data_IF_809464189784
#
_entry.id   IF_809464189784
#
_cell.length_a   1.000
_cell.length_b   1.000
_cell.length_c   1.000
_cell.angle_alpha   90.00
_cell.angle_beta   90.00
_cell.angle_gamma   90.00
#
_symmetry.space_group_name_H-M   'P 1'
#
loop_
_entity.id
_entity.type
_entity.pdbx_description
1 polymer ?
#
# COMPACT_ATOMS: atom_id res chain seq x y z
N UNK A 1 -53.54 -45.32 -17.96
CA UNK A 1 -52.18 -44.79 -18.58
C UNK A 1 -51.53 -43.12 -18.76
N UNK A 2 -50.62 -43.63 -17.36
CA UNK A 2 -50.52 -42.27 -16.58
C UNK A 2 -49.03 -42.14 -17.35
N UNK A 3 -48.09 -41.32 -17.89
CA UNK A 3 -46.59 -41.10 -18.11
C UNK A 3 -45.93 -40.63 -17.30
N UNK A 4 -44.81 -41.25 -16.11
CA UNK A 4 -44.14 -40.64 -15.52
C UNK A 4 -42.80 -40.09 -16.78
N UNK A 5 -43.06 -38.96 -16.77
CA UNK A 5 -42.04 -38.57 -17.56
C UNK A 5 -41.30 -36.86 -16.77
N UNK A 6 -40.69 -36.91 -15.47
CA UNK A 6 -40.27 -36.35 -14.91
C UNK A 6 -39.29 -36.59 -14.05
N UNK A 7 -38.02 -37.25 -14.07
CA UNK A 7 -37.06 -38.32 -13.66
C UNK A 7 -36.18 -38.12 -14.19
N UNK A 8 -35.58 -37.22 -15.57
CA UNK A 8 -34.32 -37.43 -15.57
C UNK A 8 -33.42 -35.69 -15.56
N UNK A 9 -34.42 -34.50 -15.46
CA UNK A 9 -33.82 -33.80 -14.82
C UNK A 9 -32.86 -33.31 -13.60
N UNK A 10 -33.70 -34.29 -12.48
CA UNK A 10 -33.04 -34.40 -11.55
C UNK A 10 -31.46 -34.78 -11.06
N UNK A 11 -31.28 -35.56 -11.97
CA UNK A 11 -29.63 -36.15 -12.03
C UNK A 11 -28.78 -35.10 -13.08
N UNK A 12 -29.48 -34.25 -13.55
CA UNK A 12 -28.25 -33.27 -14.12
C UNK A 12 -27.69 -32.23 -13.10
N UNK A 13 -28.90 -31.63 -11.60
CA UNK A 13 -28.02 -30.70 -11.49
C UNK A 13 -27.09 -31.46 -9.99
N UNK A 14 -27.01 -32.46 -9.78
CA UNK A 14 -26.21 -32.96 -8.74
C UNK A 14 -24.55 -33.05 -9.40
N UNK A 15 -24.23 -33.08 -10.70
CA UNK A 15 -22.76 -32.93 -11.41
C UNK A 15 -22.51 -31.27 -10.53
N UNK A 16 -22.72 -30.40 -10.47
CA UNK A 16 -21.96 -29.12 -10.08
C UNK A 16 -21.62 -29.51 -9.12
N UNK A 17 -20.53 -29.59 -8.44
CA UNK A 17 -19.90 -29.69 -6.98
C UNK A 17 -18.81 -29.82 -7.87
N UNK A 18 -18.15 -28.29 -8.67
CA UNK A 18 -16.92 -28.39 -8.54
C UNK A 18 -15.94 -28.46 -7.05
N UNK A 19 -15.10 -29.50 -7.56
CA UNK A 19 -13.90 -29.24 -6.41
C UNK A 19 -13.04 -28.61 -6.30
N UNK A 20 -13.42 -27.38 -5.34
CA UNK A 20 -12.41 -26.21 -5.55
C UNK A 20 -11.02 -27.16 -5.02
N UNK A 21 -10.12 -27.08 -5.81
CA UNK A 21 -8.44 -27.55 -5.25
C UNK A 21 -8.33 -26.69 -4.39
N UNK A 22 -7.84 -27.62 -2.90
CA UNK A 22 -7.30 -26.43 -1.97
C UNK A 22 -5.82 -25.92 -2.73
N UNK A 23 -5.95 -24.81 -3.19
CA UNK A 23 -4.48 -24.24 -4.03
C UNK A 23 -3.44 -24.58 -2.67
N UNK A 24 -2.30 -25.40 -2.74
CA UNK A 24 -1.37 -25.61 -2.21
C UNK A 24 -0.23 -25.09 -2.97
N UNK A 25 -0.70 -23.74 -3.20
CA UNK A 25 0.62 -22.59 -3.91
C UNK A 25 0.73 -22.00 -2.78
N UNK A 26 2.33 -22.15 -2.36
CA UNK A 26 3.24 -21.59 -0.96
C UNK A 26 3.13 -19.96 -1.17
N UNK A 27 2.52 -19.17 0.15
CA UNK A 27 2.78 -18.28 0.35
C UNK A 27 2.88 -17.03 -0.41
N UNK A 28 2.02 -17.15 -1.57
CA UNK A 28 1.51 -15.97 -2.89
C UNK A 28 -0.01 -15.53 -1.49
N UNK A 29 0.27 -14.78 -0.61
CA UNK A 29 -0.70 -13.59 0.07
C UNK A 29 -0.69 -13.08 -0.84
N UNK A 30 -1.84 -12.54 -1.47
CA UNK A 30 -1.83 -10.78 -2.12
C UNK A 30 -0.72 -10.13 -1.30
N UNK A 31 0.38 -10.08 -1.72
CA UNK A 31 1.43 -8.72 -0.85
C UNK A 31 0.96 -7.52 -1.16
N UNK A 32 -0.03 -6.68 -0.80
CA UNK A 32 -0.54 -5.45 -0.70
C UNK A 32 0.66 -4.69 -0.60
N UNK A 33 1.52 -4.46 -2.27
CA UNK A 33 2.71 -3.77 -2.16
C UNK A 33 1.91 -2.22 -2.15
N UNK A 34 0.48 -1.87 -2.14
CA UNK A 34 0.38 -0.40 -2.48
C UNK A 34 -1.08 -0.05 -1.61
N UNK A 35 -0.95 0.91 -0.82
CA UNK A 35 -2.09 1.32 -0.25
C UNK A 35 -2.34 2.63 -0.02
N UNK A 36 -3.80 2.83 -0.28
CA UNK A 36 -4.23 4.13 -0.16
C UNK A 36 -4.27 5.13 1.03
N UNK A 37 -3.64 6.02 0.83
CA UNK A 37 -3.56 7.01 2.27
C UNK A 37 -4.10 8.29 2.55
N UNK A 38 -5.19 8.21 1.73
CA UNK A 38 -5.99 9.58 1.03
C UNK A 38 -6.05 10.23 0.30
N UNK A 39 -6.50 11.89 0.15
CA UNK A 39 -6.45 12.21 -0.88
C UNK A 39 -5.38 13.88 -0.89
N UNK A 40 -4.35 14.59 -1.24
CA UNK A 40 -3.35 15.09 -0.56
C UNK A 40 -4.09 16.77 -0.40
N UNK A 41 -4.18 17.20 0.38
CA UNK A 41 -4.84 18.08 0.99
C UNK A 41 -3.17 19.31 1.15
N UNK A 42 -2.68 19.73 1.73
CA UNK A 42 -1.39 20.31 1.46
C UNK A 42 0.06 19.91 1.51
N UNK A 43 1.17 19.82 2.13
CA UNK A 43 2.44 19.95 2.45
C UNK A 43 3.49 21.03 2.85
N UNK A 44 4.07 20.75 3.71
CA UNK A 44 4.85 21.72 4.61
C UNK A 44 6.33 21.39 4.45
N UNK A 45 6.92 21.75 3.64
CA UNK A 45 8.63 21.87 3.79
C UNK A 45 9.06 21.59 5.38
N UNK A 46 9.76 21.19 5.95
CA UNK A 46 10.78 21.33 6.99
C UNK A 46 12.86 21.28 6.48
N UNK A 47 13.33 22.10 6.47
CA UNK A 47 14.93 22.26 6.47
C UNK A 47 15.99 21.65 7.02
N UNK A 48 16.48 20.61 6.56
CA UNK A 48 17.85 20.36 7.72
C UNK A 48 18.10 20.64 8.87
N UNK A 49 18.21 20.58 10.24
CA UNK A 49 19.04 21.21 11.12
C UNK A 49 20.61 21.39 11.04
N UNK A 50 20.95 20.46 10.39
CA UNK A 50 22.34 20.14 9.76
C UNK A 50 22.69 20.13 8.61
N UNK A 51 23.70 20.46 7.95
CA UNK A 51 24.02 19.90 6.56
C UNK A 51 24.03 18.49 6.13
N UNK A 52 24.13 17.50 7.23
CA UNK A 52 24.04 16.34 6.85
C UNK A 52 22.59 15.47 6.68
N UNK A 53 21.50 16.48 7.97
CA UNK A 53 20.76 16.01 7.49
C UNK A 53 19.31 16.18 5.98
N UNK A 54 18.45 14.76 6.10
CA UNK A 54 17.90 15.27 4.80
C UNK A 54 16.98 16.28 4.50
N UNK A 55 16.31 16.46 3.52
CA UNK A 55 15.30 17.94 3.15
C UNK A 55 13.76 16.79 3.39
N UNK A 56 13.00 17.92 4.07
CA UNK A 56 12.24 16.47 4.82
C UNK A 56 10.28 17.19 3.79
N UNK A 57 9.93 16.84 3.44
CA UNK A 57 8.09 17.60 3.39
C UNK A 57 7.35 16.38 4.19
N UNK A 58 6.28 17.52 4.72
CA UNK A 58 5.17 16.89 6.03
C UNK A 58 3.97 16.77 4.83
N UNK A 59 3.64 15.64 4.32
CA UNK A 59 2.04 15.34 3.96
C UNK A 59 0.94 15.52 4.51
N UNK A 60 0.01 16.23 4.12
CA UNK A 60 -1.24 16.08 5.00
C UNK A 60 -2.64 15.31 3.99
N UNK A 61 -2.95 14.83 3.90
CA UNK A 61 -4.05 14.21 3.40
C UNK A 61 -5.52 13.96 4.20
N UNK A 62 -6.35 13.55 3.26
CA UNK A 62 -7.91 13.49 4.23
C UNK A 62 -7.93 12.39 5.03
N UNK A 63 -6.92 11.14 5.09
CA UNK A 63 -6.91 10.21 6.07
C UNK A 63 -6.13 10.66 7.05
N UNK A 64 -5.46 11.98 6.90
CA UNK A 64 -4.42 12.46 8.59
C UNK A 64 -4.59 11.93 9.91
N UNK A 65 -6.01 11.50 10.31
CA UNK A 65 -6.34 11.31 11.52
C UNK A 65 -6.46 9.90 11.48
N UNK A 66 -6.47 9.35 10.64
CA UNK A 66 -6.00 7.41 10.71
C UNK A 66 -3.89 7.16 10.52
N UNK A 67 -3.45 8.20 9.74
CA UNK A 67 -2.33 8.05 9.32
C UNK A 67 -1.29 8.28 9.88
N UNK A 68 -1.96 10.19 10.18
CA UNK A 68 -0.75 10.81 10.73
C UNK A 68 -0.41 12.02 9.37
N UNK A 69 0.42 12.56 9.56
CA UNK A 69 1.01 13.51 8.34
C UNK A 69 2.37 12.40 8.26
N UNK A 70 2.69 12.52 6.85
CA UNK A 70 3.23 11.64 6.27
C UNK A 70 4.80 12.06 6.05
N UNK A 71 5.89 11.76 6.58
CA UNK A 71 6.96 12.46 6.42
C UNK A 71 7.76 11.96 4.81
N UNK A 72 8.37 12.82 4.14
CA UNK A 72 8.98 12.07 2.71
C UNK A 72 10.25 12.99 2.77
N UNK A 73 11.04 12.51 1.92
CA UNK A 73 12.56 12.90 1.84
C UNK A 73 12.65 13.78 0.18
N UNK A 74 11.85 15.22 0.57
CA UNK A 74 12.22 16.06 -0.46
C UNK A 74 12.50 17.34 0.17
N UNK A 75 12.80 18.11 -1.18
CA UNK A 75 12.93 20.00 -0.96
C UNK A 75 11.64 20.12 -1.58
N UNK A 76 11.07 19.76 -2.34
CA UNK A 76 9.55 20.10 -3.10
C UNK A 76 8.11 18.96 -2.77
N UNK A 77 6.96 19.61 -2.74
CA UNK A 77 6.18 18.37 -3.13
C UNK A 77 5.17 19.04 -4.36
N UNK A 78 5.15 17.97 -5.48
CA UNK A 78 4.89 18.20 -6.57
C UNK A 78 3.09 17.47 -6.95
N UNK A 79 2.63 16.97 -5.83
CA UNK A 79 1.28 16.73 -5.84
C UNK A 79 0.74 17.72 -6.09
N UNK A 80 -0.74 17.59 -6.64
CA UNK A 80 -2.13 18.46 -6.69
C UNK A 80 -3.03 18.08 -5.57
N UNK A 81 -3.35 19.12 -5.06
CA UNK A 81 -4.87 19.38 -4.26
C UNK A 81 -5.63 18.33 -4.75
N UNK A 82 -6.17 17.09 -3.97
CA UNK A 82 -7.04 16.39 -4.36
C UNK A 82 -6.74 14.81 -4.95
N UNK A 83 -5.09 15.11 -5.13
CA UNK A 83 -4.39 13.49 -5.79
C UNK A 83 -4.76 12.47 -4.70
N UNK A 84 -4.79 11.55 -5.67
CA UNK A 84 -4.86 10.36 -4.83
C UNK A 84 -3.28 9.37 -4.31
N UNK A 85 -3.48 9.24 -3.27
CA UNK A 85 -1.87 9.42 -2.35
C UNK A 85 -1.99 7.59 -2.14
N UNK A 86 -1.17 7.21 -1.91
CA UNK A 86 -0.61 5.73 -1.88
C UNK A 86 0.30 5.81 -1.18
N UNK A 87 1.04 4.66 -0.36
CA UNK A 87 2.31 4.22 0.14
C UNK A 87 2.40 3.03 -0.69
N UNK A 88 3.52 2.70 -0.89
CA UNK A 88 4.19 2.07 -1.86
C UNK A 88 5.39 1.18 -0.70
N UNK A 89 5.16 -0.26 -0.53
CA UNK A 89 6.17 -1.33 -0.37
C UNK A 89 7.21 -1.34 -1.37
N UNK A 90 8.50 -1.45 -1.77
CA UNK A 90 8.80 -1.81 -3.06
C UNK A 90 10.45 -2.53 -2.08
N UNK A 91 11.02 -3.68 -2.84
CA UNK A 91 12.19 -4.27 -2.57
C UNK A 91 13.54 -3.76 -3.22
N UNK A 92 13.88 -2.82 -2.52
CA UNK A 92 15.25 -2.23 -2.75
C UNK A 92 16.55 -3.54 -3.61
N UNK A 93 17.08 -3.34 -4.35
CA UNK A 93 17.74 -4.68 -4.37
C UNK A 93 19.28 -3.72 -4.70
N UNK A 94 19.89 -3.22 -4.02
CA UNK A 94 21.06 -2.90 -3.77
C UNK A 94 22.58 -3.02 -3.76
N UNK A 95 22.08 -4.07 -4.28
CA UNK A 95 23.23 -5.51 -4.69
C UNK A 95 24.05 -6.06 -4.03
N UNK A 96 23.19 -6.37 -2.83
CA UNK A 96 22.93 -7.22 -1.76
C UNK A 96 22.24 -8.37 -1.41
N UNK A 97 22.98 -9.62 -1.60
CA UNK A 97 22.14 -10.78 -1.14
C UNK A 97 21.17 -10.83 -0.71
N UNK A 98 21.23 -9.65 0.26
CA UNK A 98 19.06 -9.48 0.95
C UNK A 98 18.95 -7.94 0.78
N UNK A 99 17.64 -7.63 -0.12
CA UNK A 99 17.04 -6.97 -0.61
C UNK A 99 16.67 -6.33 0.50
N UNK A 100 16.42 -4.38 0.83
CA UNK A 100 15.70 -4.09 1.80
C UNK A 100 14.63 -3.38 1.25
N UNK A 101 13.44 -3.76 2.11
CA UNK A 101 12.26 -3.16 2.18
C UNK A 101 12.45 -1.41 2.19
N UNK A 102 11.65 -0.58 1.18
CA UNK A 102 11.46 0.85 1.42
C UNK A 102 10.55 0.77 1.04
N UNK A 103 9.91 2.09 1.37
CA UNK A 103 8.47 2.64 1.20
C UNK A 103 8.49 4.00 0.94
N UNK A 104 7.62 4.67 -0.33
CA UNK A 104 7.90 5.19 -1.08
C UNK A 104 6.16 5.68 -1.10
N UNK A 105 5.73 6.88 -1.20
CA UNK A 105 4.61 8.03 -1.30
C UNK A 105 4.57 7.82 -2.62
N UNK A 106 3.74 7.95 -3.49
CA UNK A 106 2.91 7.48 -4.93
C UNK A 106 1.77 8.59 -5.59
N UNK A 107 1.58 9.08 -6.58
CA UNK A 107 0.29 9.87 -7.29
C UNK A 107 -0.08 8.53 -8.13
N UNK A 108 -1.29 8.74 -8.70
CA UNK A 108 -1.50 7.83 -9.52
C UNK A 108 -1.66 8.56 -10.77
N UNK A 109 -1.10 10.04 -11.12
CA UNK A 109 -0.62 11.37 -11.91
C UNK A 109 0.92 11.15 -11.51
N UNK A 110 1.39 10.87 -12.93
CA UNK A 110 2.48 11.56 -13.00
C UNK A 110 4.18 11.02 -12.91
N UNK A 111 3.37 9.67 -12.35
CA UNK A 111 4.70 8.89 -11.62
C UNK A 111 5.96 9.70 -11.01
N UNK A 112 5.05 10.76 -9.78
CA UNK A 112 5.55 10.92 -8.78
C UNK A 112 5.70 10.52 -7.56
N UNK A 113 6.92 10.62 -7.01
CA UNK A 113 7.09 9.46 -5.63
C UNK A 113 7.97 10.32 -4.92
N UNK A 114 7.81 9.61 -4.11
CA UNK A 114 8.96 10.60 -3.02
C UNK A 114 9.19 8.92 -1.44
N UNK A 115 10.55 9.34 -1.21
CA UNK A 115 10.92 8.01 -0.31
C UNK A 115 10.61 8.43 1.11
N UNK A 116 9.44 7.50 1.29
CA UNK A 116 9.45 7.78 2.92
C UNK A 116 10.58 8.29 4.08
N UNK A 117 10.40 8.69 5.03
CA UNK A 117 11.51 9.23 5.61
C UNK A 117 11.64 7.85 6.63
N UNK A 118 12.67 7.10 7.37
CA UNK A 118 12.24 6.63 8.41
C UNK A 118 11.76 7.24 9.66
N UNK A 119 11.07 6.35 10.35
CA UNK A 119 10.47 7.50 11.90
C UNK A 119 11.28 7.26 12.99
N UNK A 120 12.26 8.70 13.26
CA UNK A 120 12.77 9.27 13.83
C UNK A 120 12.39 9.24 15.34
N UNK A 121 12.87 8.83 15.84
CA UNK A 121 12.43 8.90 17.29
C UNK A 121 11.34 9.91 18.09
N UNK A 122 10.85 10.19 17.99
CA UNK A 122 10.18 11.47 18.74
C UNK A 122 9.09 10.98 19.77
N UNK A 123 9.81 11.35 21.21
CA UNK A 123 9.76 11.12 22.79
C UNK A 123 10.19 9.90 23.13
N UNK A 124 10.40 8.77 22.70
CA UNK A 124 11.29 7.86 23.62
C UNK A 124 9.55 6.55 22.90
N UNK A 125 9.16 6.53 22.17
CA UNK A 125 8.32 5.98 21.56
C UNK A 125 8.49 5.74 19.88
N UNK A 126 9.21 4.67 19.40
CA UNK A 126 9.35 3.78 18.11
C UNK A 126 8.15 3.78 17.68
N UNK A 127 7.50 3.98 16.78
CA UNK A 127 6.24 3.27 16.31
C UNK A 127 6.82 2.84 15.23
N UNK A 128 6.98 1.56 15.63
CA UNK A 128 7.94 0.21 14.97
C UNK A 128 7.06 -0.76 13.77
N UNK A 129 5.58 -0.80 14.36
CA UNK A 129 4.80 -1.45 13.56
C UNK A 129 3.69 -0.30 12.62
N UNK A 130 4.21 -0.74 11.15
CA UNK A 130 3.11 -0.13 9.70
C UNK A 130 2.45 -1.32 9.75
N UNK A 131 1.43 -1.76 10.49
CA UNK A 131 0.38 -2.72 9.77
C UNK A 131 -0.62 -3.30 10.65
#
# INVERSE_FOLDING_TARGET
>A
MKKFAGFPILFVLLVSCSTAVPFTGGEDQLMITRKYVGDFVESTYSAPSKASEPHLIWITTTLESTYGKIAAYSKSCDFNEGERLYIRRILSDNGSVWGEWQYQIESDRDNIKYILSQPQKMNNKVISSWF
#
